data_IF_094378586233
#
_entry.id   IF_094378586233
#
_cell.length_a   1.000
_cell.length_b   1.000
_cell.length_c   1.000
_cell.angle_alpha   90.00
_cell.angle_beta   90.00
_cell.angle_gamma   90.00
#
_symmetry.space_group_name_H-M   'P 1'
#
loop_
_entity.id
_entity.type
_entity.pdbx_description
1 polymer ?
#
# COMPACT_ATOMS: atom_id res chain seq x y z
N UNK A 1 -38.69 -32.27 15.70
CA UNK A 1 -36.96 -32.45 15.73
C UNK A 1 -36.93 -32.05 14.54
N UNK A 2 -37.40 -30.80 13.88
CA UNK A 2 -36.97 -29.74 12.88
C UNK A 2 -37.27 -27.93 13.19
N UNK A 3 -35.74 -27.92 12.60
CA UNK A 3 -35.57 -26.45 12.41
C UNK A 3 -34.71 -25.23 13.00
N UNK A 4 -33.36 -26.30 13.77
CA UNK A 4 -32.52 -25.74 14.04
C UNK A 4 -31.72 -25.72 13.42
N UNK A 5 -31.34 -26.24 11.64
CA UNK A 5 -30.08 -25.97 10.83
C UNK A 5 -30.00 -24.95 10.38
N UNK A 6 -30.94 -24.35 9.90
CA UNK A 6 -31.05 -22.93 9.43
C UNK A 6 -29.93 -21.69 9.90
N UNK A 7 -30.26 -21.43 11.32
CA UNK A 7 -29.67 -20.96 11.97
C UNK A 7 -27.37 -20.70 11.71
N UNK A 8 -27.31 -21.92 11.37
CA UNK A 8 -25.59 -21.71 11.41
C UNK A 8 -25.30 -21.83 9.97
N UNK A 9 -25.75 -21.42 9.22
CA UNK A 9 -25.22 -21.12 7.60
C UNK A 9 -25.32 -19.46 7.61
N UNK A 10 -25.65 -18.66 8.44
CA UNK A 10 -25.88 -16.78 8.69
C UNK A 10 -24.06 -16.78 8.80
N UNK A 11 -23.83 -17.42 10.02
CA UNK A 11 -22.75 -16.47 11.00
C UNK A 11 -21.47 -17.19 9.92
N UNK A 12 -21.19 -17.60 8.29
CA UNK A 12 -19.96 -17.93 7.21
C UNK A 12 -20.43 -16.41 6.92
N UNK A 13 -20.98 -15.92 6.70
CA UNK A 13 -20.82 -15.32 5.26
C UNK A 13 -20.26 -13.66 5.59
N UNK A 14 -20.33 -13.44 7.25
CA UNK A 14 -19.52 -11.52 6.87
C UNK A 14 -17.77 -12.17 7.07
N UNK A 15 -17.82 -12.77 6.97
CA UNK A 15 -15.79 -13.26 7.01
C UNK A 15 -15.24 -12.79 5.81
N UNK A 16 -16.32 -13.09 4.60
CA UNK A 16 -15.91 -13.47 3.02
C UNK A 16 -16.01 -11.99 2.62
N UNK A 17 -16.87 -11.21 3.07
CA UNK A 17 -17.19 -9.95 3.04
C UNK A 17 -15.47 -9.20 3.24
N UNK A 18 -14.87 -8.99 4.36
CA UNK A 18 -13.99 -8.24 4.75
C UNK A 18 -12.72 -8.75 4.20
N UNK A 19 -12.89 -9.51 3.54
CA UNK A 19 -11.26 -10.42 3.16
C UNK A 19 -11.49 -10.20 1.69
N UNK A 20 -12.47 -9.51 0.41
CA UNK A 20 -12.90 -8.84 -0.53
C UNK A 20 -12.51 -7.78 -0.34
N UNK A 21 -11.87 -6.96 0.34
CA UNK A 21 -11.78 -5.52 0.17
C UNK A 21 -10.78 -4.81 1.36
N UNK A 22 -9.68 -6.19 1.28
CA UNK A 22 -8.35 -6.03 1.78
C UNK A 22 -7.77 -5.02 0.65
N UNK A 23 -7.00 -4.06 1.50
CA UNK A 23 -5.69 -3.37 0.08
C UNK A 23 -4.45 -3.65 0.59
N UNK A 24 -3.82 -4.39 -0.63
CA UNK A 24 -2.35 -5.31 -0.08
C UNK A 24 -1.33 -4.13 -0.53
N UNK A 25 -0.14 -4.26 -0.18
CA UNK A 25 0.90 -3.57 -0.22
C UNK A 25 2.01 -4.57 -0.26
N UNK A 26 2.87 -4.67 -1.40
CA UNK A 26 4.26 -5.09 -1.37
C UNK A 26 5.00 -4.37 -1.87
N UNK A 27 6.39 -4.26 -1.12
CA UNK A 27 7.29 -3.24 -0.99
C UNK A 27 8.55 -4.40 -1.22
N UNK A 28 9.32 -4.13 -2.63
CA UNK A 28 10.36 -4.95 -2.91
C UNK A 28 11.88 -3.84 -3.06
N UNK A 29 13.16 -4.52 -3.09
CA UNK A 29 14.33 -3.79 -3.51
C UNK A 29 14.82 -4.14 -3.97
N UNK A 30 14.61 -4.22 -5.39
CA UNK A 30 15.52 -4.44 -6.25
C UNK A 30 16.52 -3.51 -6.36
N UNK A 31 16.44 -2.01 -6.35
CA UNK A 31 17.45 -0.96 -6.42
C UNK A 31 18.07 -0.50 -5.24
N UNK A 32 18.11 -1.25 -4.57
CA UNK A 32 18.70 -0.80 -2.91
C UNK A 32 19.97 0.34 -3.07
N UNK A 33 20.87 -0.10 -3.74
CA UNK A 33 22.25 0.21 -3.94
C UNK A 33 21.90 2.03 -4.65
N UNK A 34 21.12 1.88 -5.21
CA UNK A 34 20.52 3.21 -5.20
C UNK A 34 19.51 3.93 -4.70
N UNK A 35 19.18 3.46 -3.20
CA UNK A 35 18.58 3.86 -2.71
C UNK A 35 16.65 4.06 -2.84
N UNK A 36 16.65 3.13 -3.69
CA UNK A 36 15.00 2.81 -4.10
C UNK A 36 14.67 1.66 -3.52
N UNK A 37 13.10 1.86 -3.09
CA UNK A 37 12.54 0.82 -3.28
C UNK A 37 11.17 1.02 -4.36
N UNK A 38 10.62 -0.20 -4.21
CA UNK A 38 9.43 -0.65 -5.13
C UNK A 38 8.36 -0.62 -4.75
N UNK A 39 6.96 0.22 -4.54
CA UNK A 39 5.83 -0.40 -4.17
C UNK A 39 5.02 -1.28 -5.21
N UNK A 40 3.77 -1.73 -4.71
CA UNK A 40 2.99 -2.52 -5.53
C UNK A 40 1.69 -2.28 -4.82
N UNK A 41 0.36 -1.43 -4.63
CA UNK A 41 -0.61 -1.63 -4.12
C UNK A 41 -2.02 -1.66 -4.87
N UNK A 42 -2.49 -2.69 -4.36
CA UNK A 42 -3.68 -3.29 -4.53
C UNK A 42 -5.10 -3.10 -4.16
N UNK A 43 -6.03 -2.25 -4.79
CA UNK A 43 -7.02 -1.75 -4.09
C UNK A 43 -8.07 -2.98 -5.18
N UNK A 44 -8.89 -3.96 -4.79
CA UNK A 44 -9.99 -4.29 -5.12
C UNK A 44 -11.39 -3.51 -4.87
N UNK A 45 -11.99 -3.77 -5.39
CA UNK A 45 -13.48 -3.11 -5.38
C UNK A 45 -13.23 -1.47 -5.76
N UNK A 46 -12.45 -1.12 -6.29
CA UNK A 46 -13.11 0.46 -6.37
C UNK A 46 -14.23 0.77 -7.23
N UNK A 47 -15.01 1.20 -6.58
CA UNK A 47 -16.46 2.01 -6.47
C UNK A 47 -16.56 2.30 -8.60
N UNK A 48 -17.31 1.78 -9.06
CA UNK A 48 -17.17 2.62 -11.02
C UNK A 48 -17.65 4.05 -10.76
N UNK A 49 -17.52 5.03 -11.75
CA UNK A 49 -17.90 6.16 -11.49
C UNK A 49 -17.37 7.16 -11.06
N UNK A 50 -16.45 6.90 -9.68
CA UNK A 50 -16.32 7.80 -8.80
C UNK A 50 -14.67 7.88 -9.29
N UNK A 51 -14.31 9.03 -9.12
CA UNK A 51 -12.83 9.25 -9.15
C UNK A 51 -12.24 8.74 -8.30
N UNK A 52 -10.90 7.86 -8.07
CA UNK A 52 -10.43 7.33 -7.11
C UNK A 52 -8.80 8.17 -6.66
N UNK A 53 -8.77 8.75 -5.69
CA UNK A 53 -7.67 9.43 -5.10
C UNK A 53 -7.01 8.64 -4.43
N UNK A 54 -5.15 9.00 -4.92
CA UNK A 54 -4.80 8.19 -3.76
C UNK A 54 -3.92 9.11 -3.43
N UNK A 55 -3.13 9.66 -1.74
CA UNK A 55 -2.34 10.71 -1.56
C UNK A 55 -0.96 9.95 -1.21
N UNK A 56 0.32 10.55 -0.91
CA UNK A 56 0.80 10.42 0.08
C UNK A 56 0.68 11.37 1.45
N UNK A 57 1.10 11.21 2.20
CA UNK A 57 1.64 11.66 3.92
C UNK A 57 2.04 13.14 3.78
N UNK A 58 1.92 14.28 4.29
CA UNK A 58 2.16 15.15 4.43
C UNK A 58 2.90 16.09 5.44
N UNK A 59 2.83 14.77 5.96
CA UNK A 59 3.49 14.77 7.97
C UNK A 59 3.41 13.04 8.19
N UNK A 60 4.41 12.91 9.41
CA UNK A 60 4.34 12.38 10.53
C UNK A 60 3.74 12.11 11.93
N UNK A 61 3.14 11.00 12.07
CA UNK A 61 2.39 11.11 13.47
C UNK A 61 3.34 12.01 14.52
N UNK A 62 3.18 12.30 15.68
CA UNK A 62 4.37 13.06 16.82
C UNK A 62 5.44 13.97 15.83
N UNK A 63 5.54 14.47 14.74
CA UNK A 63 6.00 15.66 14.39
C UNK A 63 5.28 16.78 13.47
N UNK A 64 5.38 17.63 13.84
CA UNK A 64 4.51 19.14 13.46
C UNK A 64 5.64 19.85 12.44
N UNK A 65 5.53 19.35 11.97
CA UNK A 65 6.71 20.11 10.52
C UNK A 65 5.87 19.23 9.31
N UNK A 66 5.68 20.27 8.07
CA UNK A 66 5.42 19.42 6.53
C UNK A 66 6.49 18.78 5.89
N UNK A 67 6.57 17.48 5.50
CA UNK A 67 7.99 17.20 5.25
C UNK A 67 7.83 16.67 3.31
N UNK A 68 6.20 16.90 2.96
CA UNK A 68 5.43 16.62 1.47
C UNK A 68 6.15 15.08 1.11
N UNK A 69 5.86 14.29 1.71
CA UNK A 69 6.50 12.51 1.34
C UNK A 69 6.61 12.33 -0.13
N UNK A 70 5.52 12.75 -0.81
CA UNK A 70 5.16 12.57 -2.59
C UNK A 70 6.21 13.38 -3.21
N UNK A 71 7.18 14.20 -2.86
CA UNK A 71 8.43 14.38 -3.74
C UNK A 71 9.17 13.08 -3.39
N UNK A 72 9.61 12.20 -3.04
CA UNK A 72 9.92 11.56 -3.13
C UNK A 72 9.39 10.06 -4.09
N UNK A 73 8.64 10.27 -4.52
CA UNK A 73 8.14 9.12 -5.01
C UNK A 73 8.26 9.51 -6.70
N UNK A 74 8.47 8.73 -7.62
CA UNK A 74 8.30 9.08 -9.16
C UNK A 74 8.15 7.30 -9.91
N UNK A 75 7.96 7.31 -10.62
CA UNK A 75 7.40 6.40 -11.82
C UNK A 75 5.89 5.79 -11.64
N UNK A 76 5.10 6.73 -11.09
CA UNK A 76 3.98 6.05 -10.45
C UNK A 76 3.02 5.62 -11.45
N UNK A 77 2.61 4.64 -11.61
CA UNK A 77 1.71 3.65 -12.77
C UNK A 77 0.45 3.25 -12.20
N UNK A 78 -0.72 2.97 -12.82
CA UNK A 78 -2.02 2.51 -12.27
C UNK A 78 -2.63 2.04 -13.46
N UNK A 79 -3.16 0.64 -13.45
CA UNK A 79 -3.61 -0.18 -14.15
C UNK A 79 -4.75 -1.38 -13.39
N UNK A 80 -5.51 -1.54 -14.34
CA UNK A 80 -7.39 -1.81 -13.93
C UNK A 80 -7.09 -3.76 -13.73
N UNK A 81 -7.71 -4.59 -14.17
CA UNK A 81 -7.74 -5.91 -13.15
C UNK A 81 -7.13 -6.44 -14.70
N UNK A 82 -6.92 -6.02 -15.61
CA UNK A 82 -6.11 -7.07 -17.22
C UNK A 82 -5.08 -6.38 -17.10
N UNK A 83 -4.08 -5.62 -16.25
CA UNK A 83 -3.07 -5.14 -16.54
C UNK A 83 -3.14 -3.74 -17.88
N UNK A 84 -4.12 -3.15 -18.16
CA UNK A 84 -4.05 -1.82 -18.92
C UNK A 84 -3.79 -0.61 -18.16
N UNK A 85 -3.01 0.01 -18.54
CA UNK A 85 -2.45 1.44 -17.73
C UNK A 85 -4.09 1.83 -18.05
N UNK A 86 -4.09 3.12 -16.58
CA UNK A 86 -5.11 4.07 -16.78
C UNK A 86 -4.13 5.07 -16.53
N UNK A 87 -4.84 6.47 -16.95
CA UNK A 87 -4.42 7.61 -17.10
C UNK A 87 -4.60 8.25 -15.48
N UNK A 88 -3.61 8.87 -15.40
CA UNK A 88 -3.27 9.78 -14.43
C UNK A 88 -3.17 11.25 -14.30
N UNK A 89 -3.91 11.77 -13.08
CA UNK A 89 -3.56 13.11 -12.82
C UNK A 89 -2.88 13.75 -11.75
N UNK A 90 -2.01 14.34 -11.23
CA UNK A 90 -1.24 14.87 -10.52
C UNK A 90 -1.74 16.23 -9.62
N UNK A 91 -3.17 16.40 -9.01
CA UNK A 91 -3.45 17.73 -9.04
C UNK A 91 -2.79 18.41 -8.21
N UNK A 92 -2.23 17.51 -7.12
CA UNK A 92 -1.02 18.18 -5.98
C UNK A 92 0.36 17.23 -6.12
N UNK A 93 1.45 17.68 -5.11
CA UNK A 93 2.49 17.13 -5.22
C UNK A 93 2.24 15.76 -4.51
N UNK A 94 1.42 15.15 -3.76
CA UNK A 94 0.44 14.38 -2.97
C UNK A 94 -0.12 13.57 -3.33
N UNK A 95 -0.99 14.26 -4.53
CA UNK A 95 -2.09 13.49 -4.26
C UNK A 95 -2.15 12.92 -6.30
N UNK A 96 -2.66 11.80 -6.46
CA UNK A 96 -2.55 11.17 -7.60
C UNK A 96 -4.52 10.86 -8.06
N UNK A 97 -4.47 10.92 -8.92
CA UNK A 97 -6.29 10.75 -9.22
C UNK A 97 -6.47 9.77 -10.52
N UNK A 98 -7.44 9.14 -10.90
CA UNK A 98 -7.64 8.09 -11.44
C UNK A 98 -9.18 8.61 -11.67
N UNK A 99 -9.30 9.27 -13.30
CA UNK A 99 -10.53 9.28 -13.66
C UNK A 99 -12.07 8.38 -13.17
N UNK A 100 -11.66 7.54 -14.10
CA UNK A 100 -12.32 6.13 -14.37
C UNK A 100 -12.04 5.02 -13.70
N UNK A 101 -11.73 4.62 -12.52
CA UNK A 101 -11.53 3.49 -11.73
C UNK A 101 -12.70 2.75 -12.21
N UNK A 102 -11.98 1.36 -12.03
CA UNK A 102 -13.69 0.09 -11.92
C UNK A 102 -12.98 -1.39 -11.25
N UNK A 103 -13.67 -1.71 -10.38
CA UNK A 103 -13.25 -2.66 -9.70
C UNK A 103 -12.23 -3.19 -9.29
N UNK A 104 -10.62 -3.94 -9.48
CA UNK A 104 -9.80 -4.28 -9.24
C UNK A 104 -8.72 -3.04 -9.75
N UNK A 105 -8.27 -1.86 -8.93
CA UNK A 105 -6.63 -0.95 -9.40
C UNK A 105 -5.61 -1.96 -9.24
N UNK A 106 -4.27 -1.20 -9.62
CA UNK A 106 -2.93 -1.95 -8.98
C UNK A 106 -2.49 -0.43 -9.42
N UNK A 107 -1.83 0.09 -8.58
CA UNK A 107 -0.97 1.17 -8.39
C UNK A 107 0.31 0.41 -8.00
N UNK A 108 1.61 1.39 -9.28
CA UNK A 108 2.91 1.16 -8.66
C UNK A 108 4.18 2.25 -8.38
N UNK A 109 4.87 2.25 -7.79
CA UNK A 109 5.71 3.70 -7.50
C UNK A 109 7.45 3.32 -7.15
N UNK A 110 8.11 3.99 -7.47
CA UNK A 110 9.37 3.81 -7.05
C UNK A 110 9.27 4.97 -5.92
N UNK A 111 10.06 4.69 -4.72
CA UNK A 111 9.99 5.67 -3.71
C UNK A 111 11.97 5.60 -3.87
N UNK A 112 12.45 7.15 -3.66
CA UNK A 112 13.87 7.33 -3.31
C UNK A 112 13.58 7.64 -1.87
N UNK A 113 15.14 6.89 -1.54
CA UNK A 113 14.94 7.08 0.47
C UNK A 113 16.56 7.17 0.50
N UNK A 114 17.38 8.30 1.22
CA UNK A 114 18.85 7.87 0.98
C UNK A 114 18.88 9.19 2.90
N UNK A 115 17.50 8.70 3.31
CA UNK A 115 17.57 9.72 4.76
C UNK A 115 16.95 8.89 6.01
N UNK A 116 17.98 8.22 6.79
CA UNK A 116 17.35 7.03 7.68
C UNK A 116 17.03 8.03 9.16
N UNK A 117 16.11 8.04 9.57
CA UNK A 117 15.45 8.90 10.81
C UNK A 117 14.12 8.34 11.13
N UNK A 118 13.78 8.43 12.59
CA UNK A 118 11.56 8.95 12.73
C UNK A 118 10.90 9.24 11.56
N UNK A 119 11.36 9.56 10.80
CA UNK A 119 10.50 10.80 9.92
C UNK A 119 10.27 10.25 8.27
N UNK A 120 11.64 9.86 7.81
CA UNK A 120 11.83 9.26 6.64
C UNK A 120 11.95 8.15 6.41
N UNK A 121 12.53 7.62 4.81
CA UNK A 121 12.66 6.82 4.97
C UNK A 121 14.33 6.31 4.17
N UNK A 122 14.67 5.00 4.76
CA UNK A 122 16.14 4.74 4.56
C UNK A 122 16.39 3.32 3.27
N UNK A 123 16.78 3.40 2.19
CA UNK A 123 17.25 1.85 1.49
C UNK A 123 18.51 1.83 1.09
N UNK A 124 19.13 0.87 1.63
CA UNK A 124 20.39 0.90 1.09
C UNK A 124 21.33 -0.74 1.25
N UNK A 125 22.29 -1.11 1.00
CA UNK A 125 22.57 -2.90 0.62
C UNK A 125 22.32 -3.16 2.39
N UNK A 126 22.58 -2.67 3.13
CA UNK A 126 23.07 -2.92 4.75
C UNK A 126 21.13 -3.03 4.75
N UNK A 127 20.41 -2.49 5.25
CA UNK A 127 19.50 -2.47 5.55
C UNK A 127 18.05 -1.56 4.77
N UNK A 128 16.60 -1.72 5.03
CA UNK A 128 16.13 -0.87 4.55
C UNK A 128 15.43 -0.46 6.08
N UNK A 129 15.23 1.10 6.77
CA UNK A 129 14.38 1.58 7.31
C UNK A 129 13.14 2.26 6.87
N UNK A 130 11.79 1.95 7.06
CA UNK A 130 10.50 2.51 6.71
C UNK A 130 9.80 2.98 7.70
N UNK A 131 9.48 4.71 7.83
CA UNK A 131 8.41 5.24 8.13
C UNK A 131 7.27 4.79 7.68
N UNK A 132 6.30 4.60 8.05
CA UNK A 132 4.46 4.39 7.08
C UNK A 132 4.49 5.92 6.25
N UNK A 133 4.12 7.03 6.88
CA UNK A 133 4.16 8.29 6.04
C UNK A 133 5.04 8.50 4.88
N UNK A 134 5.93 7.77 4.67
CA UNK A 134 7.74 8.31 3.82
C UNK A 134 7.11 6.98 2.83
N UNK A 135 6.03 5.76 3.12
CA UNK A 135 6.36 5.04 1.95
C UNK A 135 5.28 4.98 0.86
N UNK A 136 4.24 4.77 2.27
CA UNK A 136 2.89 4.43 1.45
C UNK A 136 1.63 5.42 0.78
N UNK A 137 1.52 5.36 -0.20
CA UNK A 137 -0.05 6.01 -0.90
C UNK A 137 -1.28 5.22 -0.34
N UNK A 138 -2.21 6.37 0.46
CA UNK A 138 -3.25 5.87 0.88
C UNK A 138 -4.75 6.13 0.05
N UNK A 139 -5.73 5.30 -0.62
CA UNK A 139 -6.76 5.70 -1.31
C UNK A 139 -8.00 6.11 -0.12
N UNK A 140 -8.11 7.48 -0.96
CA UNK A 140 -8.91 8.44 0.32
C UNK A 140 -10.05 7.76 0.31
N UNK A 141 -10.85 8.02 1.57
CA UNK A 141 -12.36 7.51 1.46
C UNK A 141 -12.17 5.74 1.55
N UNK A 142 -11.11 5.28 1.39
CA UNK A 142 -11.55 3.80 1.99
C UNK A 142 -10.33 3.04 3.38
N UNK A 143 -10.51 4.40 4.46
CA UNK A 143 -9.47 4.84 5.37
C UNK A 143 -9.91 3.39 6.70
N UNK A 144 -11.12 2.82 6.36
CA UNK A 144 -11.91 1.91 7.23
C UNK A 144 -11.32 0.18 6.55
N UNK A 145 -10.58 0.37 5.60
CA UNK A 145 -10.03 -1.22 4.92
C UNK A 145 -9.54 -1.82 5.57
N UNK A 146 -9.24 -2.88 6.02
CA UNK A 146 -8.12 -3.42 6.24
C UNK A 146 -6.86 -3.62 5.76
N UNK A 147 -5.75 -3.62 5.88
CA UNK A 147 -4.63 -3.41 5.08
C UNK A 147 -3.51 -4.69 5.66
N UNK A 148 -2.51 -5.04 4.28
CA UNK A 148 -1.66 -6.11 4.35
C UNK A 148 -0.42 -5.31 3.91
N UNK A 149 0.70 -5.80 4.00
CA UNK A 149 1.85 -5.24 3.77
C UNK A 149 3.08 -6.66 3.60
N UNK A 150 3.35 -7.17 2.73
CA UNK A 150 4.59 -8.16 2.22
C UNK A 150 5.61 -7.50 2.14
N UNK A 151 7.17 -7.87 2.46
CA UNK A 151 8.30 -7.44 2.66
C UNK A 151 9.10 -8.49 1.53
N UNK A 152 9.24 -8.13 0.34
CA UNK A 152 10.14 -8.94 -0.72
C UNK A 152 11.41 -8.57 -0.47
N UNK A 153 12.28 -8.70 -0.36
CA UNK A 153 13.83 -8.57 -0.03
C UNK A 153 14.88 -9.88 -0.65
N UNK A 154 14.50 -10.81 -1.50
CA UNK A 154 14.87 -11.88 -2.56
C UNK A 154 16.37 -11.36 -2.78
N UNK A 155 17.10 -12.09 -2.22
CA UNK A 155 18.71 -11.66 -2.69
C UNK A 155 19.33 -10.60 -1.45
N UNK A 156 18.54 -10.97 -0.18
CA UNK A 156 19.51 -9.87 1.01
C UNK A 156 18.91 -11.24 2.16
N UNK A 157 19.73 -12.24 1.64
CA UNK A 157 19.63 -13.27 3.05
C UNK A 157 20.44 -12.54 4.59
N UNK A 158 21.02 -11.90 4.09
CA UNK A 158 21.25 -11.38 6.28
C UNK A 158 19.95 -10.35 6.68
N UNK A 159 18.98 -9.94 5.91
CA UNK A 159 17.99 -9.42 6.25
C UNK A 159 16.80 -9.80 7.19
N UNK A 160 16.48 -9.16 8.11
CA UNK A 160 15.05 -9.67 8.95
C UNK A 160 14.46 -8.58 9.16
N UNK A 161 13.02 -8.72 9.11
CA UNK A 161 12.02 -8.09 9.64
C UNK A 161 11.83 -7.55 11.18
N UNK A 162 12.31 -6.76 11.35
CA UNK A 162 11.69 -5.92 12.86
C UNK A 162 10.67 -4.95 13.04
N UNK A 163 9.75 -5.34 12.98
CA UNK A 163 8.06 -4.25 13.17
C UNK A 163 7.06 -4.66 14.26
N UNK A 164 6.71 -3.83 14.58
CA UNK A 164 5.00 -4.05 15.73
C UNK A 164 3.72 -4.57 14.70
N UNK A 165 3.64 -4.94 13.35
CA UNK A 165 2.93 -5.06 12.66
C UNK A 165 2.84 -6.61 13.03
N UNK A 166 1.83 -7.30 12.71
CA UNK A 166 1.00 -8.56 12.88
C UNK A 166 1.71 -9.38 11.83
N UNK A 167 2.50 -10.36 12.04
CA UNK A 167 2.72 -11.27 11.23
C UNK A 167 1.64 -12.22 10.76
N UNK A 168 1.35 -12.36 9.32
CA UNK A 168 0.46 -13.41 8.82
C UNK A 168 0.34 -14.10 8.59
N UNK A 169 1.67 -14.59 8.09
CA UNK A 169 2.73 -15.30 7.45
C UNK A 169 3.56 -14.92 6.28
N UNK A 170 4.39 -15.88 5.36
CA UNK A 170 4.94 -15.45 4.22
C UNK A 170 5.40 -14.44 3.76
N UNK A 171 6.24 -13.84 4.45
CA UNK A 171 6.55 -12.05 4.64
C UNK A 171 5.66 -11.46 4.68
N UNK A 172 4.20 -11.44 5.09
CA UNK A 172 3.27 -11.04 4.67
C UNK A 172 3.00 -10.23 6.28
N UNK A 173 2.44 -9.21 6.72
CA UNK A 173 2.11 -8.49 7.83
C UNK A 173 0.86 -7.79 7.98
#
# INVERSE_FOLDING_TARGET
>A
MKNYILAALLIGATTSVKAQQEISYEVSFANAVHHEAEVNMTIPNVPANVPLKVRFARSSPGRYATHEFGKNIYHLKAYDANGKLLAIKQPAGDVFEIAKPSGKVKITYTIFGNWIDGTYAGFDEAHAHMNIPAVFAFPVGMDKRPRTVKFSYAGKADWKVATQLKPIGNGVY
#
